data_IF_803421711397
#
_entry.id   IF_803421711397
#
_cell.length_a   1.000
_cell.length_b   1.000
_cell.length_c   1.000
_cell.angle_alpha   90.00
_cell.angle_beta   90.00
_cell.angle_gamma   90.00
#
_symmetry.space_group_name_H-M   'P 1'
#
loop_
_entity.id
_entity.type
_entity.pdbx_description
1 polymer ?
#
# COMPACT_ATOMS: atom_id res chain seq x y z
N UNK A 1 -7.46 19.94 12.81
CA UNK A 1 -7.03 18.49 12.73
C UNK A 1 -6.76 17.83 14.41
N UNK A 2 -7.21 16.95 15.00
CA UNK A 2 -6.44 17.08 16.15
C UNK A 2 -5.20 15.45 16.45
N UNK A 3 -4.76 16.11 15.58
CA UNK A 3 -3.43 14.98 14.88
C UNK A 3 -2.33 15.49 14.32
N UNK A 4 -1.27 14.83 14.12
CA UNK A 4 -0.31 15.46 13.25
C UNK A 4 -0.59 14.59 11.64
N UNK A 5 0.17 15.14 10.65
CA UNK A 5 0.47 14.57 9.09
C UNK A 5 1.65 13.98 8.90
N UNK A 6 1.96 12.71 8.75
CA UNK A 6 3.47 12.18 8.04
C UNK A 6 3.45 12.17 6.46
N UNK A 7 4.07 12.93 5.81
CA UNK A 7 4.54 12.93 4.89
C UNK A 7 5.47 12.03 4.34
N UNK A 8 5.16 11.41 3.15
CA UNK A 8 6.49 10.39 2.72
C UNK A 8 6.83 11.32 1.40
N UNK A 9 7.79 11.38 0.75
CA UNK A 9 8.79 12.12 -0.11
C UNK A 9 9.45 11.01 -0.79
N UNK A 10 8.95 9.85 -1.74
CA UNK A 10 10.03 9.39 -3.14
C UNK A 10 11.25 10.23 -3.19
N UNK A 11 12.08 9.97 -3.23
CA UNK A 11 13.22 10.45 -4.14
C UNK A 11 12.90 11.14 -5.30
N UNK A 12 13.40 12.65 -5.66
CA UNK A 12 13.35 12.85 -7.22
C UNK A 12 14.54 12.46 -8.47
N UNK A 13 14.42 12.34 -9.50
CA UNK A 13 15.60 12.30 -10.22
C UNK A 13 16.33 13.72 -10.10
N UNK A 14 17.14 13.93 -10.79
CA UNK A 14 18.06 14.82 -10.59
C UNK A 14 18.12 14.91 -12.46
N UNK A 15 17.76 16.31 -13.32
CA UNK A 15 18.17 16.82 -14.52
C UNK A 15 19.71 17.77 -14.21
N UNK A 16 20.47 17.32 -14.62
CA UNK A 16 22.41 17.59 -15.37
C UNK A 16 22.70 18.34 -16.09
N UNK A 17 23.09 19.05 -16.49
CA UNK A 17 23.76 19.26 -17.98
C UNK A 17 24.38 17.92 -18.51
N UNK A 18 24.91 16.91 -18.02
CA UNK A 18 25.57 16.00 -19.05
C UNK A 18 25.27 14.75 -18.41
N UNK A 19 24.61 13.37 -19.29
CA UNK A 19 24.55 12.47 -19.04
C UNK A 19 25.28 11.78 -18.00
N UNK A 20 24.59 10.97 -17.15
CA UNK A 20 25.10 10.06 -16.11
C UNK A 20 24.26 9.29 -15.42
N UNK A 21 25.07 7.85 -15.40
CA UNK A 21 24.03 7.09 -14.91
C UNK A 21 24.72 6.42 -13.64
N UNK A 22 24.21 6.17 -12.34
CA UNK A 22 24.41 5.91 -11.40
C UNK A 22 23.74 4.52 -10.59
N UNK A 23 24.62 3.41 -10.46
CA UNK A 23 23.41 2.27 -9.77
C UNK A 23 24.55 1.93 -8.54
N UNK A 24 22.86 1.63 -7.35
CA UNK A 24 23.41 1.10 -6.19
C UNK A 24 22.53 -0.17 -5.97
N UNK A 25 23.02 -1.30 -5.59
CA UNK A 25 22.95 -2.78 -5.39
C UNK A 25 22.85 -2.68 -3.30
N UNK A 26 22.18 -3.35 -3.06
CA UNK A 26 21.89 -2.99 -1.58
C UNK A 26 21.02 -4.84 -1.21
N UNK A 27 22.17 -5.21 -0.18
CA UNK A 27 21.17 -6.71 0.34
C UNK A 27 21.08 -6.50 1.90
N UNK A 28 20.14 -6.73 2.03
CA UNK A 28 19.74 -6.68 3.81
C UNK A 28 19.43 -8.14 4.43
N UNK A 29 20.19 -8.65 5.51
CA UNK A 29 19.78 -10.04 6.05
C UNK A 29 19.15 -9.78 7.30
N UNK A 30 18.00 -10.25 7.75
CA UNK A 30 17.12 -10.77 8.87
C UNK A 30 17.62 -11.76 9.59
N UNK A 31 17.75 -11.45 10.80
CA UNK A 31 18.32 -12.85 11.48
C UNK A 31 16.69 -13.57 12.16
N UNK A 32 16.19 -12.63 12.62
CA UNK A 32 14.95 -12.68 13.25
C UNK A 32 14.12 -13.71 12.35
N UNK A 33 14.13 -13.50 11.18
CA UNK A 33 13.15 -14.36 10.21
C UNK A 33 13.97 -14.89 9.27
N UNK A 34 15.08 -15.04 9.09
CA UNK A 34 15.94 -15.42 8.00
C UNK A 34 15.28 -14.61 6.47
N UNK A 35 15.30 -13.40 6.65
CA UNK A 35 14.84 -12.18 5.63
C UNK A 35 15.89 -12.25 5.29
N UNK A 36 15.88 -12.11 3.50
CA UNK A 36 16.40 -11.81 2.65
C UNK A 36 16.10 -10.38 1.73
N UNK A 37 16.42 -8.70 1.50
CA UNK A 37 15.50 -8.07 0.55
C UNK A 37 16.75 -7.38 -0.27
N UNK A 38 16.56 -7.53 -1.32
CA UNK A 38 17.47 -7.18 -2.31
C UNK A 38 17.35 -5.68 -2.97
N UNK A 39 17.72 -4.92 -3.24
CA UNK A 39 17.29 -3.59 -3.83
C UNK A 39 18.37 -3.01 -5.18
N UNK A 40 17.81 -3.07 -5.95
CA UNK A 40 18.53 -2.46 -7.09
C UNK A 40 18.17 -0.82 -7.49
N UNK A 41 19.18 0.22 -7.22
CA UNK A 41 18.55 1.38 -7.76
C UNK A 41 19.25 2.50 -9.03
N UNK A 42 18.51 2.34 -9.79
CA UNK A 42 19.75 2.95 -11.27
C UNK A 42 19.33 4.64 -11.16
N UNK A 43 19.90 5.34 -11.05
CA UNK A 43 19.81 6.83 -11.60
C UNK A 43 20.37 7.46 -12.52
N UNK A 44 19.24 7.47 -13.21
CA UNK A 44 20.23 8.47 -15.23
C UNK A 44 19.66 9.79 -14.83
N UNK A 45 20.61 11.01 -15.60
CA UNK A 45 20.26 12.54 -15.39
C UNK A 45 20.71 12.55 -16.88
N UNK A 46 20.42 13.65 -17.60
CA UNK A 46 20.67 14.65 -18.73
C UNK A 46 20.50 15.58 -18.61
N UNK A 47 20.47 16.63 -19.06
CA UNK A 47 20.34 18.08 -19.22
C UNK A 47 18.88 18.07 -19.50
N UNK A 48 17.89 17.36 -20.12
CA UNK A 48 16.12 17.80 -20.04
C UNK A 48 15.61 16.78 -19.80
N UNK A 49 15.99 15.54 -18.86
CA UNK A 49 15.08 14.68 -18.02
C UNK A 49 15.99 13.76 -17.07
N UNK A 50 15.67 13.65 -16.12
CA UNK A 50 16.23 11.72 -15.38
C UNK A 50 15.12 11.16 -15.00
N UNK A 51 16.00 9.94 -14.40
CA UNK A 51 15.09 8.83 -14.08
C UNK A 51 15.48 8.18 -12.92
N UNK A 52 14.77 7.71 -11.69
CA UNK A 52 14.97 6.79 -11.38
C UNK A 52 14.27 5.42 -11.23
N UNK A 53 15.03 4.63 -11.36
CA UNK A 53 14.65 3.30 -11.00
C UNK A 53 14.73 2.04 -9.86
N UNK A 54 13.91 1.78 -9.32
CA UNK A 54 14.52 0.83 -7.87
C UNK A 54 13.32 -0.40 -8.47
N UNK A 55 13.86 -1.69 -8.11
CA UNK A 55 13.56 -3.38 -8.07
C UNK A 55 13.43 -3.82 -6.79
N UNK A 56 12.61 -4.00 -5.79
CA UNK A 56 13.29 -4.88 -4.62
C UNK A 56 12.51 -5.87 -4.82
N UNK A 57 13.23 -7.28 -4.22
CA UNK A 57 12.49 -8.20 -4.12
C UNK A 57 13.24 -8.99 -2.60
N UNK A 58 12.10 -9.41 -1.88
CA UNK A 58 12.35 -9.14 -0.95
C UNK A 58 11.42 -10.72 -0.33
N UNK A 59 12.26 -11.62 1.00
CA UNK A 59 11.73 -12.86 0.95
C UNK A 59 12.08 -13.05 2.98
N UNK A 60 11.01 -13.62 3.42
CA UNK A 60 10.88 -14.01 4.91
C UNK A 60 10.23 -15.06 4.79
N UNK A 61 11.21 -15.51 5.85
CA UNK A 61 10.71 -16.71 6.57
C UNK A 61 10.13 -16.55 7.96
N UNK A 62 9.57 -17.42 8.75
CA UNK A 62 8.90 -17.57 9.83
C UNK A 62 9.68 -16.63 11.07
N UNK A 63 8.93 -15.78 11.74
CA UNK A 63 9.34 -14.80 12.99
C UNK A 63 10.24 -15.70 13.98
N UNK A 64 11.15 -15.46 14.52
CA UNK A 64 11.25 -16.62 15.34
C UNK A 64 12.02 -15.43 17.18
N UNK A 65 11.38 -15.52 17.58
CA UNK A 65 10.99 -14.37 19.19
C UNK A 65 12.12 -15.06 19.67
N UNK A 66 13.04 -14.06 21.01
CA UNK A 66 13.71 -14.11 21.70
C UNK A 66 13.21 -14.84 22.72
N UNK A 67 14.00 -15.96 23.36
CA UNK A 67 13.99 -17.17 23.81
C UNK A 67 14.09 -16.49 26.01
N UNK A 68 14.62 -14.97 26.13
CA UNK A 68 14.25 -14.71 26.88
C UNK A 68 13.36 -13.62 27.37
N UNK A 69 12.28 -13.94 28.73
CA UNK A 69 11.12 -13.50 28.88
C UNK A 69 11.28 -12.39 30.07
N UNK A 70 12.46 -11.46 30.26
CA UNK A 70 12.85 -10.86 31.37
C UNK A 70 11.56 -9.85 32.02
N UNK A 71 10.24 -9.78 31.76
CA UNK A 71 8.98 -9.24 31.43
C UNK A 71 7.95 -9.84 32.56
N UNK A 72 8.56 -11.26 32.82
CA UNK A 72 7.73 -12.30 33.63
C UNK A 72 6.72 -13.32 33.13
N UNK A 73 6.63 -13.06 31.65
CA UNK A 73 5.35 -13.76 31.06
C UNK A 73 5.96 -14.85 30.35
N UNK A 74 5.87 -16.31 30.90
CA UNK A 74 6.92 -16.94 30.49
C UNK A 74 6.27 -17.74 28.95
N UNK A 75 5.21 -17.53 28.61
CA UNK A 75 4.54 -18.61 28.05
C UNK A 75 4.17 -17.01 26.48
N UNK A 76 4.37 -15.96 27.11
CA UNK A 76 3.71 -15.44 25.84
C UNK A 76 4.31 -14.89 24.59
N UNK A 77 3.97 -15.34 23.63
CA UNK A 77 3.98 -15.57 22.27
C UNK A 77 4.42 -16.79 21.75
N UNK A 78 4.87 -17.91 22.86
CA UNK A 78 4.96 -19.00 22.37
C UNK A 78 3.69 -19.42 21.48
N UNK A 79 3.92 -20.39 20.01
CA UNK A 79 2.98 -20.76 19.43
C UNK A 79 3.00 -22.45 19.29
N UNK A 80 2.76 -23.40 20.36
CA UNK A 80 2.69 -24.61 20.58
C UNK A 80 2.20 -25.35 19.20
N UNK A 81 1.01 -25.00 18.59
CA UNK A 81 0.22 -25.49 17.58
C UNK A 81 0.08 -24.68 16.08
N UNK A 82 0.19 -25.27 15.24
CA UNK A 82 0.48 -24.64 13.99
C UNK A 82 -0.44 -25.02 12.56
N UNK A 83 -0.79 -24.63 11.89
CA UNK A 83 -1.42 -24.96 10.57
C UNK A 83 -0.22 -25.49 9.48
N UNK A 84 -0.50 -26.44 9.23
CA UNK A 84 0.10 -27.00 7.96
C UNK A 84 -0.36 -26.61 6.32
N UNK A 85 -1.67 -26.52 6.62
CA UNK A 85 -2.17 -26.34 5.57
C UNK A 85 -2.55 -24.40 4.71
N UNK A 86 -2.31 -25.14 3.57
CA UNK A 86 -2.19 -23.71 2.48
C UNK A 86 -3.31 -23.98 1.11
N UNK A 87 -2.66 -23.04 0.20
CA UNK A 87 -4.01 -22.87 -0.50
C UNK A 87 -3.67 -24.14 -1.38
N UNK A 88 -2.59 -25.54 -1.60
CA UNK A 88 -2.40 -26.53 -2.33
C UNK A 88 -2.31 -28.10 -1.34
N UNK A 89 -2.41 -27.72 0.14
CA UNK A 89 -2.32 -28.60 1.14
C UNK A 89 -3.25 -28.83 1.96
N UNK A 90 -3.92 -29.93 2.85
CA UNK A 90 -4.93 -30.23 3.45
C UNK A 90 -4.14 -31.36 4.35
N UNK A 91 -4.06 -30.43 5.85
CA UNK A 91 -4.32 -31.81 6.90
C UNK A 91 -5.77 -31.43 7.79
N UNK A 92 -5.95 -32.39 8.50
CA UNK A 92 -7.36 -32.34 8.88
C UNK A 92 -7.35 -32.03 10.45
N UNK A 93 -5.70 -32.02 11.10
CA UNK A 93 -5.48 -31.59 12.13
C UNK A 93 -4.21 -30.73 12.64
N UNK A 94 -3.96 -29.69 13.03
CA UNK A 94 -2.90 -28.95 13.57
C UNK A 94 -1.65 -29.62 13.92
N UNK A 95 -0.25 -29.46 13.60
CA UNK A 95 0.21 -29.80 14.06
C UNK A 95 1.53 -29.31 14.78
N UNK A 96 1.95 -30.11 15.50
CA UNK A 96 2.91 -29.78 16.57
C UNK A 96 3.88 -28.98 16.46
N UNK A 97 4.09 -27.78 17.11
CA UNK A 97 5.35 -26.54 16.69
C UNK A 97 6.93 -27.15 17.60
N UNK A 98 7.59 -27.71 17.28
CA UNK A 98 8.92 -28.21 17.60
C UNK A 98 9.80 -26.99 18.32
N UNK A 99 9.86 -25.88 17.91
CA UNK A 99 10.31 -24.51 18.61
C UNK A 99 9.33 -23.76 18.59
N UNK A 100 8.62 -23.62 19.78
CA UNK A 100 7.70 -23.01 19.93
C UNK A 100 7.77 -20.98 20.12
N UNK A 101 9.08 -20.96 19.87
CA UNK A 101 9.40 -19.41 19.55
C UNK A 101 9.29 -18.85 18.14
N UNK A 102 9.01 -20.18 17.29
CA UNK A 102 9.05 -19.89 15.94
C UNK A 102 7.40 -19.30 16.18
N UNK A 103 7.19 -18.53 15.25
CA UNK A 103 5.39 -17.72 15.06
C UNK A 103 5.64 -17.99 13.57
N UNK A 104 4.98 -19.75 13.49
CA UNK A 104 4.59 -20.31 12.10
C UNK A 104 3.54 -19.51 11.67
N UNK A 105 3.94 -19.44 9.72
CA UNK A 105 2.43 -18.73 9.02
C UNK A 105 2.99 -17.02 8.80
N UNK A 106 4.14 -16.84 9.10
CA UNK A 106 4.65 -15.29 9.54
C UNK A 106 5.34 -14.98 8.14
N UNK A 107 5.90 -16.22 7.26
CA UNK A 107 7.03 -15.63 6.35
C UNK A 107 6.20 -14.88 5.17
N UNK A 108 6.37 -14.46 3.96
CA UNK A 108 5.88 -14.02 2.85
C UNK A 108 7.31 -13.85 1.64
N UNK A 109 7.09 -13.46 0.51
CA UNK A 109 7.34 -12.38 -0.36
C UNK A 109 6.87 -11.61 -0.90
N UNK A 110 8.00 -10.45 -1.41
CA UNK A 110 7.48 -9.71 -1.97
C UNK A 110 8.42 -8.96 -3.18
N UNK A 111 7.55 -8.07 -4.51
CA UNK A 111 8.33 -7.67 -5.21
C UNK A 111 8.22 -6.15 -5.44
N UNK A 112 8.69 -5.37 -5.54
CA UNK A 112 8.64 -3.69 -5.72
C UNK A 112 9.09 -3.41 -6.72
N UNK A 113 8.38 -2.32 -7.58
CA UNK A 113 9.33 -1.85 -8.72
C UNK A 113 8.47 -0.30 -8.55
N UNK A 114 9.28 0.64 -8.54
CA UNK A 114 9.60 1.84 -8.76
C UNK A 114 10.04 2.48 -9.67
N UNK A 115 9.78 3.47 -10.18
CA UNK A 115 10.04 4.30 -11.63
C UNK A 115 9.41 5.67 -11.55
N UNK A 116 10.42 6.37 -11.41
CA UNK A 116 10.44 7.98 -11.69
C UNK A 116 10.73 9.10 -12.71
N UNK A 117 10.24 9.33 -13.45
CA UNK A 117 10.44 10.16 -14.52
C UNK A 117 10.63 11.66 -13.71
N UNK A 118 11.35 12.59 -14.23
CA UNK A 118 11.63 13.85 -14.65
C UNK A 118 12.05 14.80 -15.45
N UNK A 119 11.00 15.16 -16.30
CA UNK A 119 10.92 16.18 -17.74
C UNK A 119 10.91 17.85 -17.47
N UNK A 120 12.17 18.53 -18.16
CA UNK A 120 11.73 19.29 -18.22
C UNK A 120 11.35 20.12 -19.59
N UNK A 121 10.26 20.82 -19.52
CA UNK A 121 9.57 21.09 -20.73
C UNK A 121 9.32 22.65 -20.32
N UNK A 122 9.88 23.10 -21.69
CA UNK A 122 10.34 24.54 -22.16
C UNK A 122 11.57 25.00 -20.38
N UNK A 123 11.70 26.39 -20.75
CA UNK A 123 12.77 27.00 -19.31
C UNK A 123 12.29 26.80 -17.97
N UNK A 124 11.09 26.69 -17.87
CA UNK A 124 10.73 26.57 -16.44
C UNK A 124 9.46 25.35 -16.13
N UNK A 125 8.89 24.96 -16.60
CA UNK A 125 7.91 23.82 -16.56
C UNK A 125 8.47 22.56 -16.37
N UNK A 126 7.77 21.72 -15.14
CA UNK A 126 8.73 20.33 -14.67
C UNK A 126 7.73 19.28 -14.96
N UNK A 127 7.70 18.38 -15.93
CA UNK A 127 6.59 16.91 -15.15
C UNK A 127 7.51 15.98 -14.56
N UNK A 128 6.63 15.71 -13.65
CA UNK A 128 7.36 14.28 -13.27
C UNK A 128 5.91 13.35 -13.37
N UNK A 129 6.40 11.93 -13.40
CA UNK A 129 5.85 11.01 -13.72
C UNK A 129 6.43 9.79 -13.23
N UNK A 130 5.43 9.48 -11.55
CA UNK A 130 5.89 8.23 -10.85
C UNK A 130 4.51 7.25 -11.23
N UNK A 131 5.45 5.75 -11.15
CA UNK A 131 4.76 4.72 -11.39
C UNK A 131 5.42 4.14 -10.24
N UNK A 132 4.26 3.08 -9.69
CA UNK A 132 4.85 2.27 -8.71
C UNK A 132 3.81 0.57 -8.89
N UNK A 133 4.50 -0.19 -8.63
CA UNK A 133 4.01 -1.48 -8.53
C UNK A 133 4.07 -2.36 -7.36
N UNK A 134 3.45 -3.02 -6.85
CA UNK A 134 3.85 -3.68 -5.42
C UNK A 134 3.33 -5.27 -5.63
N UNK A 135 3.53 -6.45 -5.57
CA UNK A 135 2.90 -7.54 -5.52
C UNK A 135 3.65 -8.44 -4.52
N UNK A 136 2.89 -9.07 -3.66
CA UNK A 136 3.23 -9.99 -2.74
C UNK A 136 2.94 -11.40 -2.70
N UNK A 137 3.52 -12.47 -2.02
CA UNK A 137 2.58 -13.99 -1.88
C UNK A 137 1.03 -13.75 -1.44
N UNK A 138 1.32 -14.92 -0.85
CA UNK A 138 -0.39 -15.04 0.28
C UNK A 138 0.72 -14.74 1.93
N UNK A 139 -0.48 -14.09 2.50
CA UNK A 139 0.42 -13.23 3.52
C UNK A 139 -0.47 -14.07 4.81
N UNK A 140 -0.04 -14.82 5.38
CA UNK A 140 -1.35 -15.72 6.56
C UNK A 140 -1.27 -14.65 7.71
N UNK A 141 -2.70 -14.87 8.06
CA UNK A 141 -2.89 -13.91 9.45
C UNK A 141 -2.50 -14.48 10.48
N UNK A 142 -1.14 -14.56 10.58
CA UNK A 142 -0.83 -15.49 12.19
C UNK A 142 -2.05 -14.74 13.38
N UNK A 143 -2.08 -13.94 13.76
CA UNK A 143 -3.29 -13.21 14.50
C UNK A 143 -4.01 -14.16 14.91
N UNK A 144 -4.95 -14.91 13.53
CA UNK A 144 -5.98 -15.59 13.38
C UNK A 144 -5.51 -17.01 13.46
N UNK A 145 -4.87 -17.73 13.03
CA UNK A 145 -4.21 -18.69 12.64
C UNK A 145 -3.59 -19.46 14.67
N UNK A 146 -3.36 -18.29 14.82
CA UNK A 146 -3.21 -18.79 16.33
C UNK A 146 -4.02 -19.18 17.27
N UNK A 147 -5.08 -18.35 17.10
CA UNK A 147 -6.44 -18.22 18.06
C UNK A 147 -6.96 -20.02 17.94
N UNK A 148 -6.96 -20.57 19.67
CA UNK A 148 -7.35 -21.36 20.18
C UNK A 148 -8.98 -21.77 20.58
N UNK A 149 -9.57 -22.53 20.40
CA UNK A 149 -11.02 -22.92 20.74
C UNK A 149 -10.91 -24.54 21.14
N UNK A 150 -11.22 -24.46 22.57
CA UNK A 150 -11.19 -26.21 23.16
C UNK A 150 -10.24 -26.96 23.20
N UNK A 151 -8.66 -25.80 22.98
CA UNK A 151 -7.30 -27.14 23.04
C UNK A 151 -6.48 -27.15 21.44
N UNK A 152 -8.12 -27.01 20.39
CA UNK A 152 -7.50 -27.06 19.20
C UNK A 152 -7.34 -25.44 18.20
N UNK A 153 -6.78 -25.52 17.17
CA UNK A 153 -6.69 -24.36 16.31
C UNK A 153 -7.69 -23.82 15.77
N UNK A 154 -8.74 -22.58 15.71
CA UNK A 154 -9.56 -22.70 15.15
C UNK A 154 -9.81 -22.23 13.44
N UNK A 155 -9.18 -22.02 12.58
CA UNK A 155 -8.62 -21.64 11.20
C UNK A 155 -7.42 -22.95 11.10
N UNK A 156 -7.65 -23.32 10.09
CA UNK A 156 -6.78 -24.22 8.86
C UNK A 156 -6.14 -23.48 7.59
N UNK A 157 -7.15 -22.46 7.68
CA UNK A 157 -6.29 -20.86 6.56
C UNK A 157 -6.88 -20.47 7.00
N UNK A 158 -6.11 -19.15 6.98
CA UNK A 158 -6.61 -17.79 7.02
C UNK A 158 -5.85 -16.80 6.60
N UNK A 159 -5.75 -16.25 5.10
CA UNK A 159 -4.58 -15.58 4.46
C UNK A 159 -5.61 -14.14 3.74
N UNK A 160 -4.61 -13.27 3.44
CA UNK A 160 -4.55 -12.33 2.38
C UNK A 160 -3.87 -13.13 1.36
N UNK A 161 -4.47 -13.14 0.36
CA UNK A 161 -4.37 -13.47 -0.98
C UNK A 161 -3.34 -12.07 -1.53
N UNK A 162 -2.61 -12.91 -2.90
CA UNK A 162 -1.26 -12.35 -3.33
C UNK A 162 -2.18 -10.33 -3.16
N UNK A 163 -1.58 -9.57 -2.49
CA UNK A 163 -1.64 -8.01 -2.78
C UNK A 163 -1.07 -7.46 -3.71
N UNK A 164 -1.97 -7.19 -4.69
CA UNK A 164 -1.25 -5.94 -5.43
C UNK A 164 -1.80 -4.59 -5.93
N UNK A 165 -0.86 -3.58 -6.03
CA UNK A 165 -0.72 -2.45 -6.49
C UNK A 165 -0.28 -2.10 -7.23
N UNK A 166 -0.82 -0.67 -8.20
CA UNK A 166 -0.37 -0.41 -9.10
C UNK A 166 -0.77 1.34 -9.08
N UNK A 167 -0.16 1.78 -8.86
CA UNK A 167 -0.26 3.67 -9.20
C UNK A 167 0.93 3.69 -10.33
N UNK A 168 0.18 5.23 -10.82
CA UNK A 168 0.26 6.05 -11.94
C UNK A 168 0.46 7.50 -11.31
N UNK A 169 0.95 8.28 -11.07
CA UNK A 169 0.53 9.61 -10.99
C UNK A 169 1.35 10.80 -11.53
N UNK A 170 1.46 11.16 -12.65
CA UNK A 170 1.74 12.84 -13.22
C UNK A 170 1.25 13.50 -12.68
N UNK A 171 2.56 14.83 -11.95
CA UNK A 171 2.71 15.60 -11.76
C UNK A 171 3.07 16.66 -12.67
N UNK A 172 2.36 17.73 -13.44
CA UNK A 172 2.97 19.34 -14.19
C UNK A 172 3.17 20.22 -13.02
N UNK A 173 4.47 20.62 -13.01
CA UNK A 173 4.69 21.87 -11.99
C UNK A 173 5.39 23.36 -13.17
N UNK A 174 4.27 24.14 -12.86
CA UNK A 174 4.20 25.51 -14.03
C UNK A 174 4.70 26.53 -13.43
N UNK A 175 5.33 27.77 -13.84
CA UNK A 175 5.75 28.56 -12.93
C UNK A 175 5.71 29.75 -13.88
N UNK A 176 4.40 30.01 -14.37
CA UNK A 176 4.07 31.36 -15.43
C UNK A 176 4.41 32.59 -15.27
N UNK A 177 4.87 32.83 -13.88
CA UNK A 177 5.54 34.39 -13.27
C UNK A 177 4.31 35.22 -13.30
N UNK A 178 2.71 34.64 -13.64
CA UNK A 178 1.74 36.10 -13.27
C UNK A 178 1.01 36.61 -12.12
N UNK A 179 0.60 37.45 -12.11
CA UNK A 179 -0.62 37.98 -11.26
C UNK A 179 -0.66 37.33 -10.04
N UNK A 180 -1.76 36.34 -10.77
CA UNK A 180 -2.49 35.63 -9.70
C UNK A 180 -2.10 34.21 -9.91
N UNK A 181 -1.25 33.89 -10.08
CA UNK A 181 -0.52 32.25 -10.39
C UNK A 181 1.22 32.66 -10.83
N UNK A 182 1.98 32.39 -9.46
CA UNK A 182 3.72 32.35 -9.55
C UNK A 182 3.64 30.89 -9.90
N UNK A 183 3.23 29.85 -9.39
CA UNK A 183 3.44 28.51 -9.70
C UNK A 183 2.44 28.02 -9.23
N UNK A 184 2.34 26.44 -9.95
CA UNK A 184 1.24 25.72 -9.92
C UNK A 184 1.60 24.77 -9.61
N UNK A 185 0.81 23.80 -9.60
CA UNK A 185 0.99 22.45 -9.36
C UNK A 185 -0.17 21.63 -9.65
N UNK A 186 -0.28 20.89 -11.08
CA UNK A 186 -1.83 19.71 -11.06
C UNK A 186 -0.92 18.55 -11.17
N UNK A 187 -2.11 17.49 -10.49
CA UNK A 187 -1.49 16.56 -10.39
C UNK A 187 -2.54 15.19 -10.33
N UNK A 188 -2.78 14.20 -11.38
CA UNK A 188 -3.78 13.31 -11.57
C UNK A 188 -2.42 12.47 -10.83
N UNK A 189 -3.74 11.09 -10.50
CA UNK A 189 -3.16 9.70 -9.98
C UNK A 189 -4.12 8.49 -10.40
N UNK A 190 -3.61 7.67 -10.42
CA UNK A 190 -4.94 6.53 -10.87
C UNK A 190 -4.30 5.05 -10.07
N UNK A 191 -4.79 4.83 -8.96
CA UNK A 191 -4.66 3.28 -8.67
C UNK A 191 -5.70 1.94 -8.77
N UNK A 192 -4.85 1.15 -8.99
CA UNK A 192 -5.77 -0.39 -8.52
C UNK A 192 -4.82 -1.08 -7.70
N UNK A 193 -6.00 -1.41 -6.80
CA UNK A 193 -5.69 -2.22 -5.68
C UNK A 193 -6.39 -3.15 -5.77
N UNK A 194 -5.57 -4.60 -5.61
CA UNK A 194 -6.89 -6.02 -5.35
C UNK A 194 -6.46 -6.43 -4.12
N UNK A 195 -6.92 -7.18 -3.25
CA UNK A 195 -7.04 -7.68 -2.08
C UNK A 195 -7.86 -8.62 -1.79
N UNK A 196 -7.32 -9.64 -1.44
CA UNK A 196 -8.48 -10.58 -0.91
C UNK A 196 -8.16 -11.18 0.50
N UNK A 197 -9.35 -12.33 0.82
CA UNK A 197 -9.23 -12.71 2.17
C UNK A 197 -9.94 -14.05 2.26
N UNK A 198 -9.01 -14.79 2.26
CA UNK A 198 -9.22 -16.31 1.71
C UNK A 198 -9.05 -16.93 3.32
N UNK A 199 -10.09 -18.01 4.05
CA UNK A 199 -10.27 -18.40 5.11
C UNK A 199 -10.77 -20.12 4.95
N UNK A 200 -10.68 -21.10 6.31
CA UNK A 200 -11.24 -22.24 6.24
C UNK A 200 -11.31 -22.48 7.79
N UNK A 201 -11.95 -23.41 7.95
CA UNK A 201 -11.96 -23.67 9.54
C UNK A 201 -11.29 -24.87 9.64
N UNK A 202 -10.73 -25.72 10.23
CA UNK A 202 -10.12 -27.20 10.66
C UNK A 202 -11.72 -28.12 10.61
N UNK A 203 -11.39 -29.08 9.74
CA UNK A 203 -12.62 -30.20 9.27
C UNK A 203 -13.32 -29.57 8.33
N UNK A 204 -13.33 -28.22 8.23
CA UNK A 204 -14.40 -28.00 6.93
C UNK A 204 -13.72 -27.93 5.47
N UNK A 205 -14.22 -28.29 4.43
CA UNK A 205 -13.95 -28.68 3.06
C UNK A 205 -13.78 -27.02 2.23
N UNK A 206 -15.12 -26.14 2.68
CA UNK A 206 -15.34 -25.04 1.96
C UNK A 206 -14.28 -24.02 2.42
N UNK A 207 -13.93 -23.59 1.59
CA UNK A 207 -12.77 -22.47 1.67
C UNK A 207 -13.19 -21.28 1.27
N UNK A 208 -13.82 -20.26 2.15
CA UNK A 208 -14.26 -18.74 1.80
C UNK A 208 -13.35 -17.81 0.86
N UNK A 209 -13.79 -17.22 0.20
CA UNK A 209 -13.21 -16.19 -0.67
C UNK A 209 -13.96 -14.91 -0.53
N UNK A 210 -13.25 -13.85 -0.18
CA UNK A 210 -13.67 -12.72 -0.41
C UNK A 210 -12.53 -11.41 -1.17
N UNK A 211 -13.07 -11.17 -1.54
CA UNK A 211 -12.08 -10.20 -2.74
C UNK A 211 -12.67 -9.00 -3.40
N UNK A 212 -11.76 -8.03 -3.47
CA UNK A 212 -11.88 -6.43 -3.34
C UNK A 212 -10.87 -6.20 -4.67
N UNK A 213 -11.54 -5.18 -5.51
CA UNK A 213 -11.23 -4.41 -6.12
C UNK A 213 -11.05 -3.27 -6.40
N UNK A 214 -10.08 -2.43 -6.19
CA UNK A 214 -10.40 -1.29 -5.95
C UNK A 214 -9.79 -0.38 -7.04
N UNK A 215 -10.35 0.84 -7.16
CA UNK A 215 -9.47 2.03 -8.43
C UNK A 215 -10.23 2.90 -7.94
N UNK A 216 -9.01 3.80 -7.22
CA UNK A 216 -8.77 5.34 -7.14
C UNK A 216 -8.65 5.99 -8.39
N UNK A 217 -8.80 7.01 -8.61
CA UNK A 217 -8.66 8.81 -9.34
C UNK A 217 -8.68 9.67 -8.66
N UNK A 218 -7.62 10.55 -8.78
CA UNK A 218 -7.24 11.80 -7.88
C UNK A 218 -6.86 12.74 -8.98
N UNK A 219 -7.32 13.84 -9.23
CA UNK A 219 -6.83 15.28 -9.29
C UNK A 219 -6.87 16.12 -8.40
N UNK A 220 -5.59 17.01 -8.80
CA UNK A 220 -5.54 17.85 -7.48
C UNK A 220 -4.86 19.27 -8.50
N UNK A 221 -4.89 20.56 -7.83
CA UNK A 221 -4.25 21.57 -9.02
C UNK A 221 -4.37 22.43 -8.08
N UNK A 222 -2.45 22.64 -7.39
CA UNK A 222 -2.72 23.15 -6.12
C UNK A 222 -1.98 24.79 -7.13
N UNK A 223 -2.18 26.20 -6.22
CA UNK A 223 -1.68 27.44 -7.20
C UNK A 223 -1.07 28.32 -6.34
N UNK A 224 0.06 28.96 -6.01
CA UNK A 224 0.44 30.07 -5.53
C UNK A 224 0.63 31.28 -6.04
N UNK A 225 0.16 32.11 -5.80
CA UNK A 225 0.70 33.84 -5.45
C UNK A 225 1.34 34.78 -4.35
N UNK A 226 2.12 35.20 -4.60
CA UNK A 226 2.66 36.10 -3.76
C UNK A 226 2.76 37.60 -4.30
N UNK A 227 2.82 38.49 -3.35
CA UNK A 227 2.29 40.02 -3.73
C UNK A 227 3.86 41.15 -2.87
N UNK A 228 3.89 41.80 -3.58
CA UNK A 228 5.28 42.92 -3.26
C UNK A 228 5.01 43.10 -1.30
N UNK A 229 3.80 43.34 -1.06
CA UNK A 229 3.78 43.73 0.44
C UNK A 229 3.36 42.72 1.27
N UNK A 230 3.91 41.85 1.37
CA UNK A 230 3.62 40.86 2.25
C UNK A 230 2.99 39.21 2.21
N UNK A 231 1.99 39.92 1.36
CA UNK A 231 0.58 39.15 1.27
C UNK A 231 0.83 37.97 0.21
N UNK A 232 0.64 36.38 0.69
CA UNK A 232 0.83 35.50 -0.18
C UNK A 232 -0.66 34.73 0.02
N UNK A 233 -1.28 33.66 -1.29
CA UNK A 233 -2.57 33.63 -1.42
C UNK A 233 -2.16 31.94 -1.92
N UNK A 234 -2.58 30.73 -1.31
CA UNK A 234 -2.02 29.45 -1.74
C UNK A 234 -4.18 29.13 -2.05
N UNK A 235 -4.23 28.56 -3.21
CA UNK A 235 -5.74 27.94 -3.60
C UNK A 235 -5.73 26.66 -4.45
N UNK A 236 -6.71 25.91 -4.19
CA UNK A 236 -6.43 24.52 -5.30
C UNK A 236 -7.75 24.46 -5.43
N UNK A 237 -8.15 22.95 -6.21
CA UNK A 237 -9.04 21.70 -6.04
C UNK A 237 -8.43 20.71 -5.91
N UNK A 238 -9.24 19.49 -5.36
CA UNK A 238 -9.01 18.27 -5.00
C UNK A 238 -10.06 17.52 -5.96
N UNK A 239 -10.37 16.69 -5.99
CA UNK A 239 -11.41 15.87 -6.47
C UNK A 239 -10.53 14.46 -6.48
N UNK A 240 -11.53 13.24 -5.95
CA UNK A 240 -11.08 11.90 -5.26
C UNK A 240 -12.49 11.24 -5.96
N UNK A 241 -12.37 9.70 -6.58
CA UNK A 241 -13.24 9.15 -6.85
C UNK A 241 -12.72 7.90 -6.72
N UNK A 242 -13.14 7.14 -5.98
CA UNK A 242 -13.11 5.61 -5.43
C UNK A 242 -13.98 4.74 -6.16
N UNK A 243 -13.53 3.32 -6.55
CA UNK A 243 -15.03 2.82 -7.14
C UNK A 243 -14.09 1.44 -6.59
N UNK A 244 -15.38 0.34 -5.54
CA UNK A 244 -14.58 -1.19 -5.10
C UNK A 244 -15.99 -1.78 -5.86
N UNK A 245 -15.09 -3.09 -6.37
CA UNK A 245 -15.84 -4.06 -7.02
C UNK A 245 -15.70 -5.13 -6.15
N UNK A 246 -16.85 -5.90 -5.36
CA UNK A 246 -16.89 -6.54 -4.05
C UNK A 246 -17.41 -8.07 -4.43
N UNK A 247 -16.15 -9.26 -4.59
CA UNK A 247 -17.07 -10.53 -4.78
C UNK A 247 -16.51 -11.40 -3.37
N UNK A 248 -17.74 -12.56 -3.48
CA UNK A 248 -17.54 -13.34 -2.20
C UNK A 248 -18.04 -14.95 -2.69
N UNK A 249 -17.50 -15.61 -2.37
CA UNK A 249 -17.98 -16.98 -2.80
C UNK A 249 -17.02 -18.30 -1.43
N UNK A 250 -17.96 -18.93 -1.43
CA UNK A 250 -17.59 -20.71 -0.68
C UNK A 250 -16.96 -21.22 -1.84
N UNK A 251 -15.94 -22.05 -2.01
CA UNK A 251 -15.52 -23.44 -2.77
C UNK A 251 -15.06 -24.51 -2.09
N UNK A 252 -15.87 -25.55 -2.20
CA UNK A 252 -15.75 -27.08 -1.87
C UNK A 252 -13.74 -27.29 -2.16
N UNK A 253 -13.05 -27.71 -1.42
CA UNK A 253 -12.05 -28.48 -1.74
C UNK A 253 -12.19 -29.74 -2.47
N UNK A 254 -11.64 -30.33 -3.59
CA UNK A 254 -11.44 -31.55 -3.58
C UNK A 254 -10.19 -31.71 -3.66
N UNK A 255 -9.79 -33.04 -2.36
CA UNK A 255 -8.53 -33.75 -1.83
C UNK A 255 -8.62 -35.09 -2.11
N UNK A 256 -6.90 -35.28 -2.25
CA UNK A 256 -6.61 -36.50 -2.78
C UNK A 256 -5.02 -36.67 -2.01
N UNK A 257 -5.07 -37.33 -0.29
CA UNK A 257 -4.45 -37.53 0.32
C UNK A 257 -4.46 -36.02 1.29
N UNK A 258 -3.30 -35.96 1.09
CA UNK A 258 -2.50 -34.13 2.14
C UNK A 258 -2.78 -33.35 0.75
N UNK A 259 -3.32 -33.22 -0.42
CA UNK A 259 -3.00 -32.53 -1.57
C UNK A 259 -4.52 -31.99 -2.06
N UNK A 260 -4.55 -30.87 -2.52
CA UNK A 260 -5.88 -30.16 -3.00
C UNK A 260 -5.28 -30.43 -4.28
N UNK A 261 -6.02 -31.36 -4.69
CA UNK A 261 -6.38 -31.46 -6.24
C UNK A 261 -7.49 -30.81 -7.22
N UNK A 262 -8.59 -30.14 -6.87
CA UNK A 262 -9.20 -29.69 -7.99
C UNK A 262 -9.83 -28.59 -6.19
N UNK A 263 -11.02 -27.86 -6.92
CA UNK A 263 -12.00 -26.76 -6.67
C UNK A 263 -13.09 -26.78 -7.27
N UNK A 264 -14.00 -27.25 -5.86
CA UNK A 264 -15.78 -27.88 -6.46
C UNK A 264 -16.18 -26.22 -7.10
N UNK A 265 -17.70 -25.84 -7.22
CA UNK A 265 -18.79 -25.22 -7.87
C UNK A 265 -18.15 -23.71 -6.69
N UNK A 266 -18.97 -22.94 -7.83
CA UNK A 266 -18.69 -21.17 -6.09
C UNK A 266 -20.08 -21.45 -6.15
N UNK A 267 -20.08 -21.11 -4.53
CA UNK A 267 -21.51 -20.77 -4.04
C UNK A 267 -21.45 -19.17 -3.36
N UNK A 268 -22.21 -18.50 -3.76
CA UNK A 268 -22.30 -17.05 -3.56
C UNK A 268 -22.36 -16.70 -2.12
N UNK A 269 -21.35 -15.89 -1.21
CA UNK A 269 -21.74 -15.48 0.25
C UNK A 269 -21.31 -13.97 0.34
N UNK A 270 -22.64 -13.66 1.82
CA UNK A 270 -22.35 -11.97 1.15
C UNK A 270 -20.81 -11.26 1.33
N UNK A 271 -20.84 -10.35 0.40
CA UNK A 271 -19.67 -9.65 0.70
C UNK A 271 -19.57 -8.87 1.48
N UNK A 272 -18.20 -8.22 1.82
CA UNK A 272 -17.64 -7.27 2.61
C UNK A 272 -18.38 -5.91 2.33
N UNK A 273 -18.78 -5.78 0.84
CA UNK A 273 -19.45 -4.42 0.41
C UNK A 273 -20.07 -4.82 -0.43
N UNK A 274 -20.95 -3.53 -0.86
CA UNK A 274 -22.09 -3.96 -1.44
C UNK A 274 -21.40 -4.59 -2.90
N UNK A 275 -22.15 -5.76 -3.59
CA UNK A 275 -21.28 -6.77 -4.63
C UNK A 275 -21.84 -5.98 -5.81
N UNK A 276 -22.68 -5.07 -6.40
CA UNK A 276 -23.24 -4.42 -7.86
C UNK A 276 -21.53 -3.14 -7.78
N UNK A 277 -20.91 -2.69 -6.80
CA UNK A 277 -20.12 -1.91 -6.99
C UNK A 277 -20.41 -0.86 -5.64
N UNK A 278 -19.94 -0.63 -4.97
CA UNK A 278 -19.43 0.70 -4.26
C UNK A 278 -18.53 1.85 -4.39
N UNK A 279 -19.25 3.42 -4.72
CA UNK A 279 -18.19 4.56 -5.15
C UNK A 279 -18.43 5.32 -3.64
N UNK A 280 -17.12 6.46 -3.62
CA UNK A 280 -17.27 7.20 -2.70
C UNK A 280 -16.39 8.50 -3.75
N UNK A 281 -17.13 9.47 -3.63
CA UNK A 281 -16.60 10.49 -4.29
C UNK A 281 -16.07 12.01 -3.08
N UNK A 282 -15.35 12.74 -3.78
CA UNK A 282 -15.08 14.02 -2.90
C UNK A 282 -14.84 15.13 -3.49
N UNK A 283 -15.26 16.31 -3.66
CA UNK A 283 -14.61 17.33 -4.35
C UNK A 283 -14.23 18.21 -3.41
N UNK A 284 -13.25 18.80 -3.27
CA UNK A 284 -13.09 19.97 -2.46
C UNK A 284 -12.55 21.17 -3.30
N UNK A 285 -12.64 22.57 -2.69
CA UNK A 285 -11.77 24.05 -3.37
C UNK A 285 -11.47 23.96 -2.06
N UNK A 286 -10.16 25.06 -2.02
CA UNK A 286 -9.84 25.98 -0.68
C UNK A 286 -8.82 27.27 -1.22
N UNK A 287 -9.10 28.22 -0.23
CA UNK A 287 -8.21 29.30 -0.01
C UNK A 287 -7.28 29.21 0.64
N UNK A 288 -6.06 29.69 0.92
CA UNK A 288 -5.45 30.21 2.38
C UNK A 288 -4.68 31.24 2.17
N UNK A 289 -5.25 32.60 2.63
CA UNK A 289 -4.36 33.84 2.80
C UNK A 289 -3.41 33.64 4.17
N UNK A 290 -2.20 34.47 3.36
CA UNK A 290 -1.15 35.01 4.64
C UNK A 290 -0.62 36.38 4.36
N UNK A 291 -0.76 36.99 5.52
CA UNK A 291 -0.03 38.20 5.71
C UNK A 291 0.80 38.60 6.38
N UNK A 292 2.25 38.58 6.36
CA UNK A 292 3.97 38.92 6.61
C UNK A 292 3.25 40.28 7.16
N UNK A 293 2.77 40.83 8.10
CA UNK A 293 2.90 41.90 8.56
C UNK A 293 3.96 42.70 9.32
N UNK A 294 4.53 41.92 10.11
CA UNK A 294 6.17 42.13 9.77
C UNK A 294 7.23 41.67 10.31
N UNK A 295 8.26 41.31 10.53
CA UNK A 295 9.57 40.24 11.12
C UNK A 295 8.55 39.32 11.91
N UNK A 296 7.70 39.89 12.94
CA UNK A 296 7.54 39.01 14.44
C UNK A 296 6.32 38.56 14.32
N UNK A 297 5.17 39.06 13.03
CA UNK A 297 3.71 38.79 13.13
C UNK A 297 3.37 38.73 11.64
N UNK A 298 2.79 37.10 11.57
CA UNK A 298 2.14 36.76 10.17
C UNK A 298 0.67 35.96 11.06
N UNK A 299 0.04 37.06 9.97
CA UNK A 299 -1.59 36.59 10.03
C UNK A 299 -1.65 35.33 8.60
N UNK A 300 -2.66 34.80 9.15
CA UNK A 300 -3.06 33.33 8.52
C UNK A 300 -4.74 33.19 8.69
N UNK A 301 -5.84 33.03 7.08
CA UNK A 301 -6.93 32.59 7.54
C UNK A 301 -6.90 31.86 6.18
N UNK A 302 -7.27 30.93 6.31
CA UNK A 302 -8.15 29.67 5.24
C UNK A 302 -9.48 29.25 5.45
N UNK A 303 -9.76 29.00 4.20
CA UNK A 303 -11.34 27.99 3.91
C UNK A 303 -11.49 27.18 3.27
N UNK A 304 -12.01 26.14 3.28
CA UNK A 304 -12.02 24.42 2.57
C UNK A 304 -13.69 24.32 2.17
N UNK A 305 -14.26 24.27 1.41
CA UNK A 305 -15.71 23.59 1.29
C UNK A 305 -15.44 22.07 0.09
N UNK A 306 -16.11 21.32 1.03
CA UNK A 306 -15.71 19.72 0.63
C UNK A 306 -17.39 19.22 0.43
N UNK A 307 -17.42 18.91 -0.75
CA UNK A 307 -18.80 18.05 -0.76
C UNK A 307 -18.18 16.33 -1.19
N UNK A 308 -18.73 15.57 -0.36
CA UNK A 308 -18.40 13.78 -0.64
C UNK A 308 -19.88 13.32 -0.75
N UNK A 309 -19.55 12.37 -1.92
CA UNK A 309 -20.86 11.13 -2.11
C UNK A 309 -20.70 9.87 -1.57
N UNK A 310 -21.28 9.31 -1.63
CA UNK A 310 -21.41 7.77 -1.41
C UNK A 310 -22.35 6.94 -2.21
N UNK A 311 -22.31 6.40 -2.76
CA UNK A 311 -22.96 5.30 -3.44
C UNK A 311 -22.92 3.63 -3.10
N UNK A 312 -23.55 3.23 -2.48
CA UNK A 312 -23.72 1.29 -1.98
C UNK A 312 -24.83 0.99 -2.54
N UNK A 313 -24.43 0.15 -3.83
CA UNK A 313 -25.80 -0.64 -4.03
C UNK A 313 -25.41 -2.28 -4.99
#
# INVERSE_FOLDING_TARGET
>A
ALGGVIHYYTKSPIIKGSEKIKSSFTTNYTSANQGVSNNLVTNYSSENWGSITSLSISKFGDIKMGEKREHGFNSWGLTPLYSENSRYSYYPEASINSDENIQKNTGYSQVDLFQKFLIKLGETNLLNVNIQFSESSDIDRYDQLSITNAGSLKFSEWYYGPQKRFLISPSLRIFPNRKFMKKGAITFGFQKINESRIKRKFNALNRSHQIEDLKVFSLNGDFDTSFNNGHSISYGVESTYNYNYSKAYDQTLEIEGNQVTGLGEKFAIPTRYPSDGSSYSSFASYLNWSWNMSEFFTFNVGARLTFTGLKAS
#
